data_IF_299946177499
#
_entry.id   IF_299946177499
#
_cell.length_a   1.000
_cell.length_b   1.000
_cell.length_c   1.000
_cell.angle_alpha   90.00
_cell.angle_beta   90.00
_cell.angle_gamma   90.00
#
_symmetry.space_group_name_H-M   'P 1'
#
loop_
_entity.id
_entity.type
_entity.pdbx_description
1 polymer ?
#
# COMPACT_ATOMS: atom_id res chain seq x y z
N UNK A 1 11.78 -27.67 4.41
CA UNK A 1 12.52 -26.45 4.81
C UNK A 1 11.27 -25.66 5.54
N UNK A 2 11.47 -25.09 7.07
CA UNK A 2 10.31 -25.15 7.66
C UNK A 2 10.32 -23.28 6.82
N UNK A 3 9.00 -23.02 6.89
CA UNK A 3 8.57 -21.46 6.31
C UNK A 3 9.12 -20.86 7.07
N UNK A 4 9.76 -19.68 7.62
CA UNK A 4 10.31 -18.69 8.10
C UNK A 4 8.35 -18.01 8.23
N UNK A 5 7.82 -17.89 9.50
CA UNK A 5 6.58 -17.57 9.64
C UNK A 5 7.09 -16.00 9.40
N UNK A 6 6.35 -15.03 8.84
CA UNK A 6 6.22 -13.96 8.87
C UNK A 6 6.35 -12.89 10.68
N UNK A 7 7.17 -12.05 11.15
CA UNK A 7 7.77 -11.55 12.19
C UNK A 7 5.85 -10.57 12.09
N UNK A 8 5.34 -11.03 13.50
CA UNK A 8 4.31 -9.73 14.34
C UNK A 8 4.59 -8.96 14.05
N UNK A 9 3.61 -7.95 13.66
CA UNK A 9 3.42 -6.53 13.60
C UNK A 9 4.00 -5.80 14.50
N UNK A 10 4.82 -5.18 14.98
CA UNK A 10 5.78 -4.41 16.13
C UNK A 10 4.54 -2.83 16.68
N UNK A 11 4.20 -3.41 17.92
CA UNK A 11 3.13 -2.51 18.84
C UNK A 11 3.73 -1.33 18.52
N UNK A 12 2.63 -0.49 17.60
CA UNK A 12 2.77 0.90 17.88
C UNK A 12 2.96 1.55 19.23
N UNK A 13 4.06 2.30 19.25
CA UNK A 13 4.17 3.14 20.45
C UNK A 13 2.77 4.38 20.19
N UNK A 14 2.04 4.80 21.53
CA UNK A 14 0.42 5.68 20.90
C UNK A 14 1.53 6.97 20.47
N UNK A 15 3.01 7.24 21.09
CA UNK A 15 3.29 8.36 20.47
C UNK A 15 3.37 8.26 18.37
N UNK A 16 3.24 7.37 18.29
CA UNK A 16 4.01 7.03 17.06
C UNK A 16 2.88 6.51 16.46
N UNK A 17 1.66 6.33 16.66
CA UNK A 17 0.84 5.87 16.20
C UNK A 17 -0.04 7.03 15.25
N UNK A 18 -0.20 6.58 13.89
CA UNK A 18 -1.34 7.67 13.15
C UNK A 18 -2.47 7.64 13.53
N UNK A 19 -3.02 8.75 13.72
CA UNK A 19 -4.54 9.28 13.88
C UNK A 19 -5.53 7.99 13.69
N UNK A 20 -6.75 8.07 14.04
CA UNK A 20 -7.88 7.58 13.40
C UNK A 20 -8.94 8.99 13.16
N UNK A 21 -9.54 8.75 12.72
CA UNK A 21 -10.96 9.63 12.41
C UNK A 21 -11.37 8.81 11.60
N UNK A 22 -13.42 8.91 12.78
CA UNK A 22 -14.83 8.11 11.74
C UNK A 22 -15.09 9.31 11.14
N UNK A 23 -15.24 9.02 9.58
CA UNK A 23 -15.97 9.94 8.63
C UNK A 23 -16.00 11.27 9.09
N UNK A 24 -14.31 12.18 9.04
CA UNK A 24 -14.68 13.35 8.78
C UNK A 24 -14.93 14.03 7.88
N UNK A 25 -15.44 15.70 8.50
CA UNK A 25 -16.25 16.40 7.41
C UNK A 25 -15.18 16.96 6.89
N UNK A 26 -15.01 17.27 5.44
CA UNK A 26 -14.17 17.81 4.05
C UNK A 26 -13.19 18.55 4.42
N UNK A 27 -14.09 19.71 5.43
CA UNK A 27 -13.36 20.61 5.97
C UNK A 27 -12.51 20.32 6.83
N UNK A 28 -12.90 19.63 8.02
CA UNK A 28 -11.92 18.82 9.17
C UNK A 28 -10.60 18.14 8.46
N UNK A 29 -11.07 17.21 7.51
CA UNK A 29 -10.00 16.57 6.62
C UNK A 29 -9.10 17.67 6.07
N UNK A 30 -9.27 18.55 5.56
CA UNK A 30 -8.69 19.73 4.81
C UNK A 30 -7.73 20.19 5.81
N UNK A 31 -7.90 20.56 7.08
CA UNK A 31 -7.57 21.89 7.62
C UNK A 31 -6.49 20.87 8.28
N UNK A 32 -7.11 20.04 8.85
CA UNK A 32 -6.24 18.83 9.65
C UNK A 32 -4.83 18.19 9.34
N UNK A 33 -5.13 17.81 8.32
CA UNK A 33 -4.31 16.75 7.12
C UNK A 33 -3.77 17.51 6.01
N UNK A 34 -4.80 17.66 4.96
CA UNK A 34 -4.51 17.83 3.79
C UNK A 34 -3.55 19.05 3.82
N UNK A 35 -4.32 20.75 4.56
CA UNK A 35 -3.43 21.24 3.96
C UNK A 35 -2.12 21.15 5.17
N UNK A 36 -1.68 20.72 6.06
CA UNK A 36 -0.59 20.75 7.04
C UNK A 36 -0.07 19.17 6.26
N UNK A 37 0.16 18.46 5.68
CA UNK A 37 0.43 17.03 5.19
C UNK A 37 0.63 16.03 6.18
N UNK A 38 -0.36 15.83 7.14
CA UNK A 38 -0.72 15.17 8.12
C UNK A 38 -1.14 13.42 7.94
N UNK A 39 -0.30 12.28 7.87
CA UNK A 39 -1.14 11.06 7.52
C UNK A 39 -2.46 11.02 8.43
N UNK A 40 -3.24 10.48 8.10
CA UNK A 40 -4.57 9.60 9.01
C UNK A 40 -5.24 8.27 8.74
N UNK A 41 -5.69 7.64 8.95
CA UNK A 41 -6.54 6.75 8.79
C UNK A 41 -7.95 7.22 8.80
N UNK A 42 -8.59 7.55 8.12
CA UNK A 42 -9.76 7.14 8.16
C UNK A 42 -11.03 6.12 7.84
N UNK A 43 -12.21 6.30 9.39
CA UNK A 43 -13.12 5.00 9.53
C UNK A 43 -14.47 5.43 8.76
N UNK A 44 -15.06 4.45 8.14
CA UNK A 44 -16.28 4.04 8.43
C UNK A 44 -16.64 5.00 6.48
N UNK A 45 -16.05 5.15 5.68
CA UNK A 45 -15.48 5.78 4.74
C UNK A 45 -16.20 4.96 3.46
N UNK A 46 -15.60 3.36 3.78
CA UNK A 46 -15.83 2.27 2.41
C UNK A 46 -16.66 1.18 3.08
N UNK A 47 -17.61 1.65 3.84
CA UNK A 47 -18.47 0.55 4.68
C UNK A 47 -19.71 0.10 3.46
N UNK A 48 -19.65 1.25 2.53
CA UNK A 48 -20.72 0.94 2.01
C UNK A 48 -20.51 0.48 0.44
N UNK A 49 -18.97 0.49 0.22
CA UNK A 49 -18.24 -0.45 -0.92
C UNK A 49 -18.57 -1.61 -1.17
N UNK A 50 -19.36 -1.98 -2.57
CA UNK A 50 -19.77 -3.15 -2.44
C UNK A 50 -18.51 -4.54 -2.19
N UNK A 51 -17.36 -3.73 -2.75
CA UNK A 51 -16.29 -4.70 -2.70
C UNK A 51 -15.74 -5.53 -1.12
N UNK A 52 -16.36 -4.47 -0.27
CA UNK A 52 -16.47 -5.24 1.47
C UNK A 52 -17.07 -6.40 1.37
N UNK A 53 -17.91 -6.74 0.98
CA UNK A 53 -18.77 -7.76 1.06
C UNK A 53 -18.92 -9.18 -0.08
N UNK A 54 -18.59 -8.07 -1.66
CA UNK A 54 -17.83 -9.25 -2.26
C UNK A 54 -16.83 -9.76 -2.67
N UNK A 55 -15.69 -9.53 -2.22
CA UNK A 55 -14.89 -9.26 -2.66
C UNK A 55 -14.05 -10.49 -2.15
N UNK A 56 -13.00 -11.56 -2.73
CA UNK A 56 -12.89 -13.12 -1.92
C UNK A 56 -11.75 -13.55 -2.91
N UNK A 57 -10.89 -13.92 -2.55
CA UNK A 57 -10.46 -15.07 -3.34
C UNK A 57 -10.67 -15.79 -4.82
N UNK A 58 -11.65 -16.38 -4.21
CA UNK A 58 -12.55 -17.02 -4.94
C UNK A 58 -13.29 -15.84 -6.62
N UNK A 59 -13.89 -14.87 -5.56
CA UNK A 59 -14.44 -14.08 -6.10
C UNK A 59 -13.39 -13.53 -7.67
N UNK A 60 -12.36 -12.82 -7.22
CA UNK A 60 -11.23 -12.98 -8.21
C UNK A 60 -10.81 -14.03 -9.39
N UNK A 61 -10.86 -15.00 -8.75
CA UNK A 61 -11.04 -16.23 -9.71
C UNK A 61 -12.23 -16.88 -10.89
N UNK A 62 -13.27 -15.77 -10.38
CA UNK A 62 -14.36 -16.10 -11.14
C UNK A 62 -14.28 -14.46 -12.05
N UNK A 63 -14.44 -13.94 -11.89
CA UNK A 63 -14.45 -12.50 -12.55
C UNK A 63 -13.35 -12.06 -13.13
N UNK A 64 -12.28 -12.32 -12.65
CA UNK A 64 -11.00 -12.16 -13.42
C UNK A 64 -9.49 -12.59 -13.87
N UNK A 65 -10.57 -14.49 -13.64
CA UNK A 65 -9.42 -15.60 -13.62
C UNK A 65 -8.63 -15.58 -14.95
N UNK A 66 -9.12 -15.30 -16.12
CA UNK A 66 -8.52 -15.32 -17.51
C UNK A 66 -7.66 -13.93 -17.78
N UNK A 67 -8.00 -13.27 -16.80
CA UNK A 67 -7.23 -11.75 -17.40
C UNK A 67 -5.42 -11.94 -17.44
N UNK A 68 -4.68 -11.43 -17.99
CA UNK A 68 -3.26 -11.41 -17.81
C UNK A 68 -2.89 -10.36 -17.05
N UNK A 69 -2.12 -10.07 -15.75
CA UNK A 69 -1.73 -9.40 -14.90
C UNK A 69 -0.40 -9.64 -14.86
N UNK A 70 0.14 -8.32 -14.65
CA UNK A 70 2.15 -8.08 -13.94
C UNK A 70 1.82 -8.49 -12.72
N UNK A 71 3.18 -9.76 -12.34
CA UNK A 71 3.34 -10.12 -10.68
C UNK A 71 4.66 -9.76 -10.56
N UNK A 72 5.12 -9.20 -10.17
CA UNK A 72 6.37 -9.15 -9.30
C UNK A 72 6.63 -10.48 -8.53
N UNK A 73 7.77 -10.67 -8.54
CA UNK A 73 8.79 -12.13 -8.36
C UNK A 73 10.01 -11.46 -7.35
N UNK A 74 9.90 -12.32 -6.44
CA UNK A 74 10.75 -11.77 -5.29
C UNK A 74 10.18 -11.16 -3.91
N UNK A 75 11.22 -11.08 -2.66
CA UNK A 75 10.96 -10.63 -1.56
C UNK A 75 10.81 -9.10 -1.86
N UNK A 76 11.62 -8.33 -2.65
CA UNK A 76 11.76 -6.82 -2.71
C UNK A 76 11.71 -6.49 -3.97
N UNK A 77 11.28 -4.83 -4.45
CA UNK A 77 11.83 -5.03 -5.84
C UNK A 77 13.04 -4.51 -6.14
N UNK A 78 14.17 -4.16 -4.78
CA UNK A 78 14.83 -3.89 -4.41
C UNK A 78 16.38 -4.97 -4.49
N UNK A 79 15.67 -5.80 -4.75
CA UNK A 79 16.69 -7.17 -4.37
C UNK A 79 16.88 -7.65 -6.52
N UNK A 80 18.10 -8.30 -6.00
CA UNK A 80 18.75 -8.37 -7.16
C UNK A 80 18.40 -9.36 -8.29
N UNK A 81 17.67 -10.63 -7.60
CA UNK A 81 16.66 -11.91 -7.57
C UNK A 81 14.98 -11.57 -8.14
N UNK A 82 14.74 -10.30 -8.11
CA UNK A 82 13.60 -9.75 -9.16
C UNK A 82 13.33 -9.64 -9.85
N UNK A 83 11.84 -10.08 -10.29
CA UNK A 83 11.47 -9.64 -11.70
C UNK A 83 10.62 -9.52 -11.92
N UNK A 84 9.50 -9.78 -13.21
CA UNK A 84 8.19 -9.00 -13.62
C UNK A 84 7.60 -9.91 -14.47
N UNK A 85 6.56 -10.94 -14.25
CA UNK A 85 6.70 -12.10 -14.97
C UNK A 85 4.59 -11.34 -15.14
N UNK A 86 4.44 -11.85 -16.85
CA UNK A 86 2.95 -12.13 -16.96
C UNK A 86 2.41 -12.82 -16.69
N UNK A 87 1.05 -13.03 -16.38
CA UNK A 87 0.28 -14.34 -15.81
C UNK A 87 -1.02 -13.98 -15.58
N UNK A 88 -1.94 -15.06 -16.10
CA UNK A 88 -3.40 -14.75 -16.11
C UNK A 88 -3.67 -14.51 -13.85
N UNK A 89 -4.65 -14.05 -13.76
CA UNK A 89 -5.24 -13.95 -12.15
C UNK A 89 -5.41 -15.50 -11.72
N UNK A 90 -5.49 -16.69 -12.37
CA UNK A 90 -5.66 -17.36 -12.02
C UNK A 90 -4.20 -18.13 -11.67
N UNK A 91 -3.70 -18.40 -12.48
CA UNK A 91 -2.22 -18.65 -12.16
C UNK A 91 -1.47 -18.35 -11.08
N UNK A 92 -1.41 -16.70 -11.19
CA UNK A 92 -1.31 -16.06 -9.95
C UNK A 92 -1.55 -16.41 -8.58
N UNK A 93 -3.09 -16.73 -8.13
CA UNK A 93 -3.70 -17.14 -7.42
C UNK A 93 -3.44 -18.34 -6.62
N UNK A 94 -3.27 -19.20 -8.00
CA UNK A 94 -3.00 -20.78 -7.92
C UNK A 94 -1.65 -21.41 -7.35
N UNK A 95 -0.68 -20.31 -7.95
CA UNK A 95 0.60 -20.64 -7.65
C UNK A 95 0.90 -19.65 -5.79
N UNK A 96 0.41 -18.37 -6.17
CA UNK A 96 1.37 -17.71 -4.87
C UNK A 96 0.35 -17.62 -3.41
N UNK A 97 -0.72 -17.38 -3.45
CA UNK A 97 -2.05 -17.48 -2.68
C UNK A 97 -2.16 -18.56 -2.05
N UNK A 98 -2.63 -19.47 -3.28
CA UNK A 98 -3.02 -21.02 -2.89
C UNK A 98 -1.68 -22.17 -2.07
N UNK A 99 -0.93 -22.28 -3.43
CA UNK A 99 0.02 -23.47 -3.24
C UNK A 99 1.65 -22.33 -2.29
N UNK A 100 0.88 -21.06 -2.01
CA UNK A 100 2.53 -20.66 -1.63
C UNK A 100 3.75 -21.21 -2.00
N UNK A 101 4.08 -20.88 -3.61
CA UNK A 101 5.23 -21.31 -4.39
C UNK A 101 5.61 -19.93 -4.67
N UNK A 102 6.45 -19.52 -3.12
CA UNK A 102 7.41 -18.23 -3.57
C UNK A 102 6.56 -17.16 -3.08
N UNK A 103 7.34 -15.99 -2.87
CA UNK A 103 6.25 -14.90 -3.06
C UNK A 103 6.06 -14.11 -4.49
N UNK A 104 4.82 -14.00 -5.18
CA UNK A 104 4.32 -13.21 -6.26
C UNK A 104 3.22 -12.10 -5.59
N UNK A 105 3.57 -11.09 -5.80
CA UNK A 105 2.55 -9.62 -5.47
C UNK A 105 2.31 -8.92 -6.99
N UNK A 106 0.66 -9.05 -6.96
CA UNK A 106 0.11 -8.30 -8.39
C UNK A 106 0.19 -6.90 -7.34
N UNK A 107 1.16 -6.13 -7.67
CA UNK A 107 1.62 -4.32 -7.04
C UNK A 107 1.15 -3.28 -8.54
N UNK A 108 0.59 -2.56 -7.90
CA UNK A 108 0.83 -1.22 -8.82
C UNK A 108 -0.32 -1.15 -10.12
N UNK A 109 -0.96 -2.17 -10.09
CA UNK A 109 -1.52 -2.43 -11.76
C UNK A 109 -3.34 -1.65 -11.83
N UNK A 110 -3.13 -1.07 -13.08
CA UNK A 110 -4.72 -0.72 -13.18
C UNK A 110 -5.62 -1.31 -13.74
N UNK A 111 -5.62 -2.17 -12.56
CA UNK A 111 -6.73 -3.76 -12.47
C UNK A 111 -8.12 -2.87 -12.67
N UNK A 112 -8.35 -1.86 -12.58
CA UNK A 112 -10.17 -1.23 -12.82
C UNK A 112 -10.39 -1.08 -13.59
N UNK A 113 -9.44 -0.30 -14.86
CA UNK A 113 -9.90 -0.16 -16.12
C UNK A 113 -9.67 -1.15 -17.13
N UNK A 114 -8.58 -2.35 -16.90
CA UNK A 114 -8.72 -3.28 -17.31
C UNK A 114 -10.07 -4.81 -17.10
N UNK A 115 -11.16 -4.42 -15.81
CA UNK A 115 -11.72 -4.66 -15.65
C UNK A 115 -13.17 -3.86 -14.96
N UNK A 116 -13.85 -3.43 -15.80
CA UNK A 116 -14.75 -2.30 -15.58
C UNK A 116 -15.97 -3.11 -14.29
N UNK A 117 -16.16 -4.41 -14.29
CA UNK A 117 -16.83 -4.91 -13.21
C UNK A 117 -16.69 -4.49 -11.70
N UNK A 118 -15.00 -4.91 -11.87
CA UNK A 118 -14.47 -4.48 -10.40
C UNK A 118 -14.50 -3.18 -10.00
N UNK A 119 -14.66 -1.90 -10.85
CA UNK A 119 -14.77 -0.58 -10.80
C UNK A 119 -16.02 -0.47 -10.42
N UNK A 120 -17.12 -0.99 -10.42
CA UNK A 120 -18.32 -0.79 -10.24
C UNK A 120 -18.48 -1.00 -8.58
N UNK A 121 -17.38 -2.00 -8.09
CA UNK A 121 -17.69 -2.37 -6.36
C UNK A 121 -16.37 -1.64 -5.68
N UNK A 122 -16.09 -0.09 -6.20
CA UNK A 122 -15.07 0.84 -5.44
C UNK A 122 -16.14 2.06 -5.92
N UNK A 123 -15.44 2.89 -5.02
CA UNK A 123 -16.01 4.65 -5.07
C UNK A 123 -14.66 5.48 -5.09
N UNK A 124 -14.43 6.35 -5.46
CA UNK A 124 -13.55 7.54 -5.86
C UNK A 124 -13.62 8.32 -4.23
N UNK A 125 -12.84 8.41 -3.14
CA UNK A 125 -13.35 8.82 -1.56
C UNK A 125 -13.58 10.48 -1.57
N UNK A 126 -14.37 10.65 -1.32
CA UNK A 126 -15.35 12.23 -1.72
C UNK A 126 -14.32 13.35 -0.82
N UNK A 127 -13.12 13.00 -0.25
CA UNK A 127 -11.70 13.92 -0.03
C UNK A 127 -10.93 14.47 -1.45
N UNK A 128 -11.26 13.52 -2.12
CA UNK A 128 -10.13 13.93 -3.71
C UNK A 128 -10.93 14.55 -4.34
N UNK A 129 -12.19 15.53 -3.55
CA UNK A 129 -12.81 16.42 -4.55
C UNK A 129 -11.67 17.73 -4.13
N UNK A 130 -11.33 17.96 -3.17
CA UNK A 130 -10.63 19.12 -2.33
C UNK A 130 -9.22 18.90 -2.99
N UNK A 131 -8.71 18.01 -4.50
CA UNK A 131 -7.92 18.47 -4.98
C UNK A 131 -7.58 19.38 -5.92
N UNK A 132 -6.83 19.73 -6.89
CA UNK A 132 -6.54 20.85 -7.85
C UNK A 132 -6.98 19.69 -9.24
N UNK A 133 -6.60 18.21 -9.56
CA UNK A 133 -6.77 18.15 -10.71
C UNK A 133 -8.18 17.45 -10.86
N UNK A 134 -8.60 16.94 -12.37
CA UNK A 134 -9.64 16.35 -12.82
C UNK A 134 -10.16 14.76 -12.12
N UNK A 135 -11.04 14.08 -11.89
CA UNK A 135 -11.67 13.51 -11.27
C UNK A 135 -10.90 11.92 -11.91
N UNK A 136 -11.22 12.66 -13.49
CA UNK A 136 -10.71 11.50 -14.65
C UNK A 136 -8.99 11.26 -14.78
N UNK A 137 -8.27 12.02 -13.60
CA UNK A 137 -6.49 12.04 -13.47
C UNK A 137 -5.99 11.05 -13.02
N UNK A 138 -7.41 10.60 -11.77
CA UNK A 138 -7.00 9.61 -10.56
C UNK A 138 -6.66 8.53 -11.08
N UNK A 139 -5.56 8.47 -10.73
CA UNK A 139 -4.85 6.98 -11.07
C UNK A 139 -4.91 6.04 -9.91
N UNK A 140 -6.03 4.87 -10.27
CA UNK A 140 -6.83 3.82 -9.35
C UNK A 140 -5.69 2.61 -9.62
N UNK A 141 -5.17 2.04 -8.32
CA UNK A 141 -4.29 0.82 -8.77
C UNK A 141 -4.63 -0.45 -7.78
N UNK A 142 -4.70 -1.55 -7.87
CA UNK A 142 -4.83 -2.82 -7.49
C UNK A 142 -3.45 -3.22 -6.69
N UNK A 143 -3.64 -3.79 -5.54
CA UNK A 143 -2.35 -4.39 -4.61
C UNK A 143 -2.80 -5.37 -4.17
N UNK A 144 -2.47 -7.13 -4.73
CA UNK A 144 -3.22 -8.00 -4.32
C UNK A 144 -2.29 -8.75 -4.16
N UNK A 145 -1.66 -9.91 -2.95
CA UNK A 145 -0.46 -10.69 -2.54
C UNK A 145 -0.84 -11.51 -1.37
N UNK A 146 -0.29 -12.38 -1.54
CA UNK A 146 -0.04 -13.52 0.09
C UNK A 146 0.39 -12.51 1.12
N UNK A 147 0.35 -13.15 2.45
CA UNK A 147 1.04 -12.64 3.23
C UNK A 147 2.37 -12.61 2.97
N UNK A 148 3.25 -11.38 3.74
CA UNK A 148 4.84 -11.26 3.68
C UNK A 148 4.92 -10.43 2.42
N UNK A 149 4.36 -10.04 1.44
CA UNK A 149 4.46 -9.26 0.70
C UNK A 149 5.12 -7.89 0.92
N UNK A 150 6.19 -7.36 0.61
CA UNK A 150 6.96 -6.13 0.73
C UNK A 150 6.90 -5.05 0.11
N UNK A 151 6.65 -4.04 0.40
CA UNK A 151 6.81 -2.70 -0.86
C UNK A 151 7.92 -2.23 0.04
N UNK A 152 9.27 -2.14 -0.40
CA UNK A 152 10.58 -1.13 0.59
C UNK A 152 9.82 0.29 0.53
N UNK A 153 10.94 1.11 1.79
CA UNK A 153 9.98 2.15 1.63
C UNK A 153 10.38 3.17 0.65
N UNK A 154 9.20 3.68 0.33
CA UNK A 154 9.88 4.78 -0.99
C UNK A 154 8.59 5.49 -0.63
N UNK A 155 9.14 7.15 -2.07
CA UNK A 155 8.02 8.53 -1.54
C UNK A 155 6.79 8.21 -2.37
N UNK A 156 6.26 8.98 -3.34
CA UNK A 156 5.42 8.92 -4.14
C UNK A 156 5.03 10.29 -4.89
N UNK A 157 4.71 10.54 -6.14
CA UNK A 157 4.82 11.82 -6.71
C UNK A 157 3.50 12.86 -6.03
N UNK A 158 1.96 12.03 -5.86
CA UNK A 158 1.02 12.40 -5.40
C UNK A 158 0.74 12.18 -3.70
N UNK A 159 -0.78 12.93 -4.03
CA UNK A 159 -1.45 12.39 -2.50
C UNK A 159 -2.24 10.77 -3.13
N UNK A 160 -2.30 10.23 -1.96
CA UNK A 160 -2.78 8.95 -2.17
C UNK A 160 -3.61 8.49 -0.82
N UNK A 161 -4.88 8.22 -1.40
CA UNK A 161 -5.64 7.65 -0.46
C UNK A 161 -5.50 5.23 -0.28
N UNK A 162 -4.62 4.95 0.13
CA UNK A 162 -4.50 3.62 0.43
C UNK A 162 -5.96 3.03 1.08
N UNK A 163 -6.89 2.36 0.38
CA UNK A 163 -8.08 1.89 0.84
C UNK A 163 -7.84 0.33 1.14
N UNK A 164 -8.25 -0.42 2.15
CA UNK A 164 -8.05 -1.56 2.56
C UNK A 164 -9.07 -2.71 2.47
N UNK A 165 -9.25 -3.61 1.85
CA UNK A 165 -10.55 -4.30 1.40
C UNK A 165 -10.56 -5.47 2.17
N UNK A 166 -9.49 -6.22 2.18
CA UNK A 166 -9.25 -7.46 3.18
C UNK A 166 -7.86 -7.58 3.78
N UNK A 167 -7.53 -8.48 4.56
CA UNK A 167 -6.71 -8.61 5.54
C UNK A 167 -5.73 -7.30 5.89
N UNK A 168 -4.97 -7.73 6.57
CA UNK A 168 -4.02 -6.34 6.89
C UNK A 168 -3.03 -6.12 6.61
N UNK A 169 -2.70 -5.15 6.63
CA UNK A 169 -1.23 -4.37 6.28
C UNK A 169 -0.31 -3.69 7.37
N UNK A 170 0.92 -3.89 7.92
CA UNK A 170 1.80 -3.02 8.60
C UNK A 170 2.40 -1.54 7.32
N UNK A 171 2.29 -0.76 8.16
CA UNK A 171 2.57 0.64 7.33
C UNK A 171 3.24 1.30 8.51
N UNK A 172 4.91 1.64 7.91
CA UNK A 172 5.63 2.89 8.20
C UNK A 172 5.62 4.19 8.03
N UNK A 173 5.64 5.23 8.57
CA UNK A 173 5.32 6.36 7.29
C UNK A 173 6.49 7.05 8.26
N UNK A 174 7.19 8.51 7.00
CA UNK A 174 8.56 8.96 7.53
C UNK A 174 8.09 10.03 6.91
N UNK A 175 8.00 11.73 7.39
CA UNK A 175 7.79 12.57 6.66
C UNK A 175 9.05 12.90 5.66
N UNK A 176 8.40 13.83 4.42
CA UNK A 176 9.56 14.25 3.76
C UNK A 176 10.88 14.52 4.48
N UNK A 177 10.71 15.74 5.69
CA UNK A 177 12.04 16.38 5.98
C UNK A 177 12.99 15.41 6.85
N UNK A 178 12.49 13.36 6.75
CA UNK A 178 13.74 12.78 7.57
C UNK A 178 14.01 11.96 6.36
N UNK A 179 13.81 12.44 4.54
CA UNK A 179 14.92 12.05 3.79
C UNK A 179 15.84 11.93 3.89
N UNK A 180 16.86 12.92 4.56
CA UNK A 180 18.58 12.70 4.83
C UNK A 180 18.66 11.53 6.10
N UNK A 181 18.10 10.81 6.61
CA UNK A 181 18.05 9.82 7.44
C UNK A 181 17.64 8.69 6.97
N UNK A 182 16.71 8.53 5.65
CA UNK A 182 16.20 7.09 4.81
C UNK A 182 17.47 6.58 4.23
N UNK A 183 18.18 7.70 3.58
CA UNK A 183 19.44 7.00 2.32
C UNK A 183 18.70 6.77 1.15
N UNK A 184 18.04 7.63 0.74
CA UNK A 184 17.61 7.11 -1.16
C UNK A 184 18.54 6.90 -1.98
N UNK A 185 18.15 6.40 -2.49
CA UNK A 185 19.38 5.47 -3.77
C UNK A 185 19.48 6.52 -4.75
N UNK A 186 21.02 7.04 -5.20
CA UNK A 186 21.35 7.91 -5.88
C UNK A 186 21.15 7.36 -7.38
N UNK A 187 20.94 6.60 -7.87
CA UNK A 187 20.16 6.18 -9.17
C UNK A 187 19.09 6.72 -9.37
N UNK A 188 19.17 7.42 -10.89
CA UNK A 188 17.79 7.94 -11.30
C UNK A 188 16.60 7.74 -11.52
N UNK A 189 16.09 5.78 -11.11
CA UNK A 189 15.33 5.26 -11.32
C UNK A 189 14.71 4.31 -10.11
N UNK A 190 15.72 4.61 -9.29
CA UNK A 190 15.29 4.53 -7.63
C UNK A 190 15.47 5.67 -6.56
N UNK A 191 15.86 6.45 -7.05
CA UNK A 191 15.79 7.83 -6.13
C UNK A 191 14.94 8.09 -5.13
N UNK A 192 13.62 7.53 -5.18
CA UNK A 192 12.51 7.53 -4.55
C UNK A 192 12.63 6.94 -4.02
N UNK A 193 13.26 5.66 -3.56
CA UNK A 193 13.49 4.74 -2.98
C UNK A 193 14.51 4.60 -1.94
N UNK A 194 14.44 4.24 -0.55
CA UNK A 194 15.47 4.17 0.27
C UNK A 194 16.42 2.87 0.17
N UNK A 195 17.46 2.89 1.06
CA UNK A 195 18.34 2.12 0.52
C UNK A 195 17.89 0.82 1.80
N UNK A 196 17.31 1.40 2.83
CA UNK A 196 16.81 0.71 4.52
C UNK A 196 16.44 0.07 4.65
N UNK A 197 16.41 -1.44 4.60
CA UNK A 197 15.20 -2.22 5.35
C UNK A 197 14.96 -2.03 6.81
N UNK A 198 13.74 -1.84 6.47
CA UNK A 198 12.85 -0.72 7.66
C UNK A 198 13.11 -1.62 8.99
N UNK A 199 12.49 -3.21 8.62
CA UNK A 199 12.19 -4.04 9.85
C UNK A 199 13.56 -4.95 10.15
N UNK A 200 14.96 -4.19 8.98
CA UNK A 200 16.47 -5.03 9.99
C UNK A 200 17.23 -4.14 8.99
N UNK A 201 17.34 -3.07 9.55
CA UNK A 201 18.09 -2.08 9.43
C UNK A 201 19.54 -2.52 9.33
N UNK A 202 20.54 -2.57 8.94
CA UNK A 202 22.00 -2.16 8.86
C UNK A 202 22.09 -0.83 9.03
N UNK A 203 22.16 -0.52 10.11
CA UNK A 203 23.33 1.04 11.25
C UNK A 203 24.51 0.89 11.19
N UNK A 204 25.26 -0.01 10.61
CA UNK A 204 26.65 0.50 10.30
C UNK A 204 27.04 1.13 9.22
N UNK A 205 25.67 0.57 7.99
CA UNK A 205 25.62 1.42 6.49
C UNK A 205 25.05 2.64 7.06
N UNK A 206 23.54 2.36 8.03
CA UNK A 206 22.29 3.36 7.73
C UNK A 206 22.57 4.18 8.98
N UNK A 207 23.98 4.55 10.00
CA UNK A 207 23.56 4.97 11.27
C UNK A 207 22.43 6.24 11.13
N UNK A 208 22.17 7.00 10.82
CA UNK A 208 21.59 7.99 10.55
C UNK A 208 19.73 7.60 10.89
N UNK A 209 19.44 6.43 10.54
CA UNK A 209 17.92 5.87 10.56
C UNK A 209 17.55 5.58 11.56
N UNK A 210 18.42 5.38 13.04
CA UNK A 210 17.88 5.46 14.44
C UNK A 210 17.33 6.55 14.71
N UNK A 211 17.76 8.03 13.96
CA UNK A 211 17.05 8.99 14.49
C UNK A 211 15.62 9.64 13.80
N UNK A 212 15.45 8.95 12.54
CA UNK A 212 14.46 9.18 11.82
C UNK A 212 13.18 9.17 12.46
N UNK A 213 12.05 10.03 12.82
CA UNK A 213 10.87 9.97 13.43
C UNK A 213 10.03 9.15 12.84
N UNK A 214 8.99 8.43 12.82
CA UNK A 214 8.36 7.75 11.89
C UNK A 214 6.80 7.62 12.98
N UNK A 215 5.59 7.53 12.01
CA UNK A 215 4.41 7.22 12.23
C UNK A 215 4.12 5.33 11.78
N UNK A 216 3.08 4.78 12.34
CA UNK A 216 3.10 3.54 11.86
C UNK A 216 1.28 2.86 11.89
N UNK A 217 0.61 2.29 11.53
CA UNK A 217 -0.25 1.49 11.69
C UNK A 217 -0.75 -0.08 11.60
N UNK A 218 -1.57 -0.73 11.62
CA UNK A 218 -1.90 -1.95 10.94
C UNK A 218 -2.98 -1.26 10.28
N UNK A 219 -3.10 -1.04 8.70
CA UNK A 219 -4.13 -0.41 8.01
C UNK A 219 -5.28 -1.83 7.78
N UNK A 220 -6.73 -1.94 8.80
CA UNK A 220 -7.78 -2.88 8.80
C UNK A 220 -8.63 -2.98 7.41
N UNK A 221 -9.07 -3.70 7.28
CA UNK A 221 -10.67 -4.08 6.31
C UNK A 221 -11.45 -2.63 6.43
N UNK A 222 -11.74 -2.13 5.72
CA UNK A 222 -12.78 -1.03 6.18
C UNK A 222 -12.27 0.48 6.29
N UNK A 223 -10.64 0.54 6.79
CA UNK A 223 -9.82 1.76 6.66
C UNK A 223 -9.33 2.16 5.45
N UNK A 224 -9.05 3.10 5.38
CA UNK A 224 -8.82 4.96 4.39
C UNK A 224 -7.40 5.15 5.16
N UNK A 225 -6.34 4.85 4.59
CA UNK A 225 -4.91 5.73 4.95
C UNK A 225 -4.87 6.40 4.11
N UNK A 226 -4.97 7.80 4.34
CA UNK A 226 -4.11 8.94 3.72
C UNK A 226 -3.00 9.14 3.68
N UNK A 227 -1.91 9.52 2.65
CA UNK A 227 -0.92 9.12 2.48
C UNK A 227 -0.32 10.46 1.80
N UNK A 228 0.26 11.49 2.66
CA UNK A 228 0.31 13.10 1.95
C UNK A 228 1.21 12.70 0.94
N UNK A 229 1.17 13.76 -0.20
CA UNK A 229 2.36 13.76 -1.20
C UNK A 229 3.40 14.04 -0.69
N UNK A 230 4.66 12.87 -1.28
CA UNK A 230 5.99 13.22 -1.09
C UNK A 230 5.99 12.02 0.38
N UNK A 231 5.58 11.80 1.05
CA UNK A 231 5.73 10.72 2.74
C UNK A 231 6.21 9.24 2.12
N UNK A 232 7.21 9.20 2.67
CA UNK A 232 8.20 8.06 2.80
C UNK A 232 7.11 6.98 3.30
N UNK A 233 6.75 5.77 3.06
CA UNK A 233 5.83 4.86 3.02
C UNK A 233 6.48 3.26 3.24
N UNK A 234 6.71 2.39 4.02
CA UNK A 234 6.79 1.12 3.76
C UNK A 234 5.78 0.24 4.33
N UNK A 235 5.39 -0.70 3.50
CA UNK A 235 4.24 -1.57 3.97
C UNK A 235 4.49 -2.76 3.46
N UNK A 236 3.94 -3.98 4.87
CA UNK A 236 4.20 -5.77 4.38
C UNK A 236 2.29 -5.92 5.09
N UNK A 237 2.45 -6.99 4.29
CA UNK A 237 1.51 -7.61 4.59
C UNK A 237 1.17 -8.83 5.07
N UNK A 238 0.63 -8.30 6.19
CA UNK A 238 0.50 -9.14 7.43
C UNK A 238 -0.20 -11.08 7.18
N UNK A 239 -1.73 -10.79 6.30
CA UNK A 239 -2.38 -11.96 5.95
C UNK A 239 -2.35 -11.39 4.34
N UNK A 240 -2.95 -12.71 3.75
CA UNK A 240 -3.41 -12.30 2.00
C UNK A 240 -4.56 -11.05 2.15
N UNK A 241 -3.81 -10.39 1.34
CA UNK A 241 -4.22 -9.05 1.45
C UNK A 241 -4.99 -8.36 0.46
N UNK A 242 -5.66 -7.59 -0.13
CA UNK A 242 -5.89 -6.57 -1.46
C UNK A 242 -6.19 -5.33 -0.72
N UNK A 243 -5.25 -4.26 -1.20
CA UNK A 243 -6.14 -2.78 -1.48
C UNK A 243 -5.98 -2.13 -2.55
N UNK A 244 -6.87 -0.45 -2.37
CA UNK A 244 -6.66 -0.12 -3.65
C UNK A 244 -6.26 0.90 -3.28
N UNK A 245 -5.39 1.66 -4.03
CA UNK A 245 -4.73 3.13 -4.09
C UNK A 245 -5.13 4.02 -4.90
N UNK A 246 -5.47 5.13 -4.58
CA UNK A 246 -6.17 6.16 -5.56
C UNK A 246 -5.18 7.45 -4.99
N UNK A 247 -4.23 7.34 -6.66
CA UNK A 247 -3.25 8.97 -7.01
C UNK A 247 -3.86 9.66 -7.01
N UNK A 248 -3.92 10.99 -6.69
CA UNK A 248 -4.66 12.28 -6.60
C UNK A 248 -3.56 13.58 -6.42
N UNK A 249 -3.91 14.39 -7.20
CA UNK A 249 -3.09 15.88 -7.07
C UNK A 249 -4.04 16.72 -6.56
#
# INVERSE_FOLDING_TARGET
QRARLAPPAPAAQPAEAVPHLRCPSLERFRDAHLGPQEPVVLEGVMEHWPCMRKWSVDYFCQVAGCRTVPVELGARYTDEEWSQKLMTVRDFIDQYIVNKDGVGYLAQHQLFDQIPELKEDISIPDYCCLGEGEEDDITINAWFGPEGTVSPLHQDPQQNFLAQVFGRKYIRLYSPQESENLYPHESQMLHNTSQVDVEDPDFSKFPKFRKAAFQSCVLMPGQVLFIPVKYWHYVRSLDISFSVSFWWS
#
